data_IF_442739081931
#
_entry.id   IF_442739081931
#
_cell.length_a   1.000
_cell.length_b   1.000
_cell.length_c   1.000
_cell.angle_alpha   90.00
_cell.angle_beta   90.00
_cell.angle_gamma   90.00
#
_symmetry.space_group_name_H-M   'P 1'
#
loop_
_entity.id
_entity.type
_entity.pdbx_description
1 polymer ?
#
# COMPACT_ATOMS: atom_id res chain seq x y z
N UNK A 1 5.77 11.22 24.43
CA UNK A 1 4.53 12.11 25.13
C UNK A 1 5.15 12.74 26.07
N UNK A 2 5.75 13.77 26.26
CA UNK A 2 5.89 14.44 27.31
C UNK A 2 5.32 15.93 26.93
N UNK A 3 4.10 16.34 27.82
CA UNK A 3 3.91 17.90 27.78
C UNK A 3 4.09 18.67 28.46
N UNK A 4 5.31 19.50 28.19
CA UNK A 4 5.61 20.77 28.88
C UNK A 4 4.70 21.79 28.57
N UNK A 5 3.63 22.87 29.69
CA UNK A 5 3.09 23.17 30.19
C UNK A 5 3.28 24.95 29.42
N UNK A 6 3.33 25.43 28.36
CA UNK A 6 3.40 26.91 28.31
C UNK A 6 2.31 27.73 28.90
N UNK A 7 1.86 28.82 29.59
CA UNK A 7 0.50 28.77 30.16
C UNK A 7 0.07 29.95 28.93
N UNK A 8 -0.89 28.82 28.32
CA UNK A 8 -2.07 29.36 27.25
C UNK A 8 -2.96 29.08 27.92
N UNK A 9 -3.65 30.79 28.41
CA UNK A 9 -4.81 30.79 27.96
C UNK A 9 -6.42 30.15 27.52
N UNK A 10 -6.31 28.77 27.15
CA UNK A 10 -6.93 28.06 26.19
C UNK A 10 -7.82 27.43 26.90
N UNK A 11 -9.83 27.96 26.49
CA UNK A 11 -10.43 26.99 27.00
C UNK A 11 -10.41 25.62 26.45
N UNK A 12 -11.17 24.88 27.28
CA UNK A 12 -11.60 23.61 27.20
C UNK A 12 -11.30 23.25 25.79
N UNK A 13 -10.16 22.71 24.92
CA UNK A 13 -9.92 21.83 23.65
C UNK A 13 -9.42 22.29 22.73
N UNK A 14 -8.48 23.27 23.04
CA UNK A 14 -7.82 24.15 21.74
C UNK A 14 -5.88 23.63 22.39
N UNK A 15 -5.66 23.31 21.19
CA UNK A 15 -4.64 22.96 20.84
C UNK A 15 -3.87 24.40 20.22
N UNK A 16 -2.85 24.83 20.97
CA UNK A 16 -2.53 26.33 20.51
C UNK A 16 -2.38 27.19 19.70
N UNK A 17 -2.02 28.07 19.88
CA UNK A 17 -2.41 29.20 18.15
C UNK A 17 -1.12 28.81 17.07
N UNK A 18 -2.21 28.69 16.13
CA UNK A 18 -1.33 28.11 15.07
C UNK A 18 -0.64 29.20 14.80
N UNK A 19 0.83 28.65 14.48
CA UNK A 19 1.90 29.64 14.14
C UNK A 19 3.18 29.88 14.45
N UNK A 20 2.93 29.76 15.83
CA UNK A 20 4.13 29.90 16.75
C UNK A 20 5.10 29.06 16.47
N UNK A 21 6.39 29.31 15.66
CA UNK A 21 7.51 28.85 15.70
C UNK A 21 8.23 28.68 16.69
N UNK A 22 8.30 27.60 17.68
CA UNK A 22 8.75 27.19 18.72
C UNK A 22 10.56 27.77 18.56
N UNK A 23 11.13 28.25 19.87
CA UNK A 23 12.61 28.36 19.43
C UNK A 23 13.27 27.24 19.76
N UNK A 24 14.41 26.93 19.14
CA UNK A 24 15.45 25.93 19.28
C UNK A 24 15.22 25.31 20.88
N UNK A 25 14.64 24.33 20.94
CA UNK A 25 14.55 23.34 22.70
C UNK A 25 15.96 23.57 23.31
N UNK A 26 15.79 24.13 24.25
CA UNK A 26 16.74 24.26 25.15
C UNK A 26 16.69 22.99 26.17
N UNK A 27 17.97 21.55 25.62
CA UNK A 27 17.93 20.87 26.74
C UNK A 27 17.91 20.65 27.75
N UNK A 28 16.54 20.45 28.84
CA UNK A 28 16.98 20.21 30.14
C UNK A 28 17.98 19.12 30.91
N UNK A 29 18.94 19.80 30.78
CA UNK A 29 20.01 18.76 31.66
C UNK A 29 19.78 18.32 33.08
N UNK A 30 18.59 18.81 33.76
CA UNK A 30 18.21 18.69 34.86
C UNK A 30 17.07 17.75 35.14
N UNK A 31 16.58 17.25 33.84
CA UNK A 31 14.96 15.83 33.46
C UNK A 31 16.05 14.54 34.25
N UNK A 32 14.95 14.20 35.31
CA UNK A 32 15.39 12.86 35.44
C UNK A 32 15.94 12.26 34.59
N UNK A 33 15.33 11.93 33.71
CA UNK A 33 15.11 11.00 32.75
C UNK A 33 16.47 11.64 31.41
N UNK A 34 16.99 12.53 31.64
CA UNK A 34 18.27 13.02 30.39
C UNK A 34 19.26 12.59 31.16
N UNK A 35 19.33 11.86 30.08
CA UNK A 35 20.76 10.83 30.14
C UNK A 35 22.32 11.69 29.45
N UNK A 36 23.43 11.79 29.90
CA UNK A 36 24.22 12.68 29.22
C UNK A 36 24.94 11.75 28.58
N UNK A 37 24.98 10.60 28.35
CA UNK A 37 25.62 9.45 28.37
C UNK A 37 24.64 8.81 26.63
N UNK A 38 23.72 9.31 26.17
CA UNK A 38 23.11 8.94 25.46
C UNK A 38 23.75 9.33 24.10
N UNK A 39 24.54 8.48 24.10
CA UNK A 39 25.40 8.58 22.62
C UNK A 39 23.35 8.58 21.53
N UNK A 40 23.69 9.88 20.38
CA UNK A 40 23.14 9.79 19.16
C UNK A 40 22.58 8.47 18.70
N UNK A 41 21.53 8.85 19.61
CA UNK A 41 20.25 7.40 19.45
C UNK A 41 20.35 7.07 17.93
N UNK A 42 20.61 6.49 17.34
CA UNK A 42 20.26 5.70 16.00
C UNK A 42 19.09 5.41 15.60
N UNK A 43 18.17 6.24 15.42
CA UNK A 43 16.75 5.73 14.91
C UNK A 43 16.95 4.87 13.56
N UNK A 44 16.88 3.62 13.54
CA UNK A 44 17.18 2.73 12.44
C UNK A 44 15.29 2.72 11.88
N UNK A 45 14.81 3.36 10.68
CA UNK A 45 13.45 3.22 10.43
C UNK A 45 13.44 1.70 9.91
N UNK A 46 12.81 0.55 10.96
CA UNK A 46 12.59 -0.58 10.90
C UNK A 46 11.33 -0.74 9.84
N UNK A 47 11.26 -0.86 8.51
CA UNK A 47 10.32 -0.91 7.72
C UNK A 47 9.84 -2.55 7.62
N UNK A 48 8.87 -2.64 7.99
CA UNK A 48 7.83 -3.96 8.23
C UNK A 48 7.47 -4.59 7.25
N UNK A 49 7.79 -6.02 7.11
CA UNK A 49 7.07 -6.09 5.87
C UNK A 49 5.79 -6.08 5.47
N UNK A 50 5.38 -6.10 4.40
CA UNK A 50 4.33 -5.72 4.45
C UNK A 50 3.50 -7.03 4.40
N UNK A 51 2.23 -6.45 5.54
CA UNK A 51 1.20 -7.59 5.86
C UNK A 51 -0.21 -7.39 4.64
N UNK A 52 -0.69 -7.95 4.66
CA UNK A 52 -1.60 -8.72 3.72
C UNK A 52 -2.82 -7.71 3.46
N UNK A 53 -3.27 -6.60 4.82
CA UNK A 53 -4.19 -5.85 4.56
C UNK A 53 -3.48 -4.57 4.31
N UNK A 54 -2.17 -4.15 4.45
CA UNK A 54 -1.56 -3.32 4.13
C UNK A 54 -1.05 -3.50 2.56
N UNK A 55 -0.92 -4.59 1.99
CA UNK A 55 -0.83 -5.07 0.34
C UNK A 55 -2.02 -4.74 -0.49
N UNK A 56 -3.14 -5.06 0.14
CA UNK A 56 -4.44 -4.95 -0.54
C UNK A 56 -4.72 -2.60 -0.83
N UNK A 57 -4.34 -2.20 0.42
CA UNK A 57 -4.66 -0.79 0.87
C UNK A 57 -3.78 -0.03 -0.10
N UNK A 58 -2.13 -0.58 -0.29
CA UNK A 58 -1.45 0.21 -1.24
C UNK A 58 -1.23 -0.14 -2.64
N UNK A 59 -2.02 -1.72 -3.16
CA UNK A 59 -1.64 -2.19 -4.27
C UNK A 59 -3.78 -1.87 -5.31
N UNK A 60 -4.13 -1.75 -4.53
CA UNK A 60 -5.40 -1.34 -5.21
C UNK A 60 -5.55 0.19 -5.67
N UNK A 61 -4.80 0.95 -4.92
CA UNK A 61 -5.02 2.50 -5.58
C UNK A 61 -4.26 2.70 -6.97
N UNK A 62 -2.52 1.91 -6.76
CA UNK A 62 -2.24 1.40 -7.47
C UNK A 62 -2.65 1.32 -8.97
N UNK A 63 -3.13 0.24 -8.78
CA UNK A 63 -4.08 -0.41 -10.49
C UNK A 63 -5.68 0.45 -10.72
N UNK A 64 -6.12 0.92 -9.57
CA UNK A 64 -7.01 2.23 -9.80
C UNK A 64 -6.73 3.06 -10.36
N UNK A 65 -5.66 3.62 -10.25
CA UNK A 65 -5.13 4.91 -11.09
C UNK A 65 -4.46 4.25 -12.65
N UNK A 66 -4.03 3.19 -12.83
CA UNK A 66 -3.65 2.42 -14.10
C UNK A 66 -4.60 2.46 -14.82
N UNK A 67 -5.81 2.05 -14.54
CA UNK A 67 -7.61 1.82 -15.18
C UNK A 67 -7.57 3.41 -15.60
N UNK A 68 -7.46 4.68 -14.95
CA UNK A 68 -8.00 6.16 -15.43
C UNK A 68 -6.46 6.47 -16.39
N UNK A 69 -5.33 5.82 -16.38
CA UNK A 69 -4.50 6.58 -16.96
C UNK A 69 -3.82 5.56 -17.58
N UNK A 70 -3.70 4.37 -17.94
CA UNK A 70 -3.15 3.16 -18.43
C UNK A 70 -1.71 3.29 -18.71
N UNK A 71 -1.05 3.94 -17.37
CA UNK A 71 0.55 3.93 -17.61
C UNK A 71 1.04 2.66 -16.90
N UNK A 72 0.96 1.29 -17.69
CA UNK A 72 1.66 0.20 -17.38
C UNK A 72 3.36 0.33 -16.38
N UNK A 73 3.96 1.59 -17.16
CA UNK A 73 5.68 2.11 -16.52
C UNK A 73 5.01 2.22 -15.21
N UNK A 74 4.44 3.34 -15.38
CA UNK A 74 4.76 4.01 -13.58
C UNK A 74 4.31 3.02 -12.44
N UNK A 75 3.23 1.70 -12.82
CA UNK A 75 2.81 1.06 -11.95
C UNK A 75 4.02 0.01 -11.77
N UNK A 76 4.95 -0.57 -12.87
CA UNK A 76 6.15 -0.94 -13.10
C UNK A 76 6.95 -0.82 -12.03
N UNK A 77 7.19 0.55 -11.35
CA UNK A 77 8.30 1.15 -10.65
C UNK A 77 7.63 1.18 -9.66
N UNK A 78 6.36 1.64 -9.30
CA UNK A 78 5.48 1.58 -7.94
C UNK A 78 5.90 0.18 -7.23
N UNK A 79 5.30 -0.76 -7.68
CA UNK A 79 5.74 -1.91 -7.32
C UNK A 79 6.92 -2.57 -7.28
N UNK A 80 8.04 -2.12 -8.02
CA UNK A 80 9.38 -2.54 -7.49
C UNK A 80 9.91 -1.49 -6.75
N UNK A 81 9.30 -0.20 -6.28
CA UNK A 81 9.76 0.32 -4.85
C UNK A 81 8.68 -0.45 -3.83
N UNK A 82 8.11 -1.19 -4.29
CA UNK A 82 7.58 -2.01 -2.90
C UNK A 82 8.24 -2.91 -2.81
N UNK A 83 8.26 -3.11 -1.77
CA UNK A 83 8.99 -4.51 -0.72
C UNK A 83 7.83 -5.76 -0.87
N UNK A 84 7.45 -6.08 -1.48
CA UNK A 84 6.32 -6.92 -2.20
C UNK A 84 6.66 -8.60 -1.71
N UNK A 85 7.98 -8.88 -2.06
CA UNK A 85 8.62 -10.44 -1.26
C UNK A 85 7.51 -11.64 -2.28
N UNK A 86 7.15 -12.52 -1.01
CA UNK A 86 6.40 -13.43 -1.37
C UNK A 86 4.76 -13.04 -1.88
N UNK A 87 4.09 -11.93 -2.01
CA UNK A 87 2.86 -11.12 -2.44
C UNK A 87 3.13 -10.74 -3.71
N UNK A 88 4.28 -10.53 -4.43
CA UNK A 88 4.10 -10.25 -5.86
C UNK A 88 3.05 -11.33 -7.05
N UNK A 89 3.03 -12.57 -6.55
CA UNK A 89 1.91 -13.66 -6.92
C UNK A 89 0.10 -12.78 -6.39
N UNK A 90 0.12 -11.82 -6.01
CA UNK A 90 -1.06 -11.21 -5.41
C UNK A 90 -1.22 -9.88 -6.15
N UNK A 91 -0.34 -9.57 -6.67
CA UNK A 91 -0.68 -8.28 -7.79
C UNK A 91 -1.50 -8.83 -8.75
N UNK A 92 -1.64 -9.82 -9.61
CA UNK A 92 -2.15 -9.98 -10.78
C UNK A 92 -3.46 -10.41 -10.07
N UNK A 93 -3.86 -11.36 -9.41
CA UNK A 93 -4.69 -11.74 -8.99
C UNK A 93 -5.85 -10.20 -8.55
N UNK A 94 -4.97 -9.61 -7.44
CA UNK A 94 -5.60 -8.13 -7.54
C UNK A 94 -6.13 -7.51 -8.16
N UNK A 95 -5.26 -7.53 -9.14
CA UNK A 95 -5.69 -6.56 -10.83
C UNK A 95 -6.77 -7.11 -11.43
N UNK A 96 -6.70 -8.40 -11.59
CA UNK A 96 -7.99 -9.18 -12.05
C UNK A 96 -9.13 -9.30 -11.29
N UNK A 97 -9.10 -9.16 -10.12
CA UNK A 97 -10.63 -9.40 -9.56
C UNK A 97 -10.93 -7.83 -9.26
N UNK A 98 -10.13 -6.83 -9.11
CA UNK A 98 -10.69 -5.38 -9.57
C UNK A 98 -11.11 -5.08 -11.15
N UNK A 99 -10.59 -5.32 -12.10
CA UNK A 99 -11.18 -5.68 -13.61
C UNK A 99 -12.14 -6.26 -13.65
N UNK A 100 -12.61 -7.31 -13.24
CA UNK A 100 -14.08 -7.97 -13.51
C UNK A 100 -15.05 -7.56 -12.77
N UNK A 101 -14.97 -6.88 -11.36
CA UNK A 101 -15.55 -5.71 -10.85
C UNK A 101 -16.00 -4.47 -11.79
N UNK A 102 -15.26 -4.22 -12.12
CA UNK A 102 -15.21 -2.99 -13.46
C UNK A 102 -15.78 -3.33 -14.89
N UNK A 103 -15.27 -2.68 -15.67
CA UNK A 103 -16.15 -2.57 -17.16
C UNK A 103 -15.05 -3.27 -18.15
N UNK A 104 -15.52 -3.21 -19.26
CA UNK A 104 -14.61 -3.89 -20.05
C UNK A 104 -12.93 -3.21 -20.57
N UNK A 105 -13.40 -2.40 -20.60
CA UNK A 105 -12.06 -1.41 -20.52
C UNK A 105 -10.90 -1.68 -20.07
N UNK A 106 -11.21 -1.80 -18.66
CA UNK A 106 -10.32 -2.61 -17.40
C UNK A 106 -9.85 -3.85 -17.97
N UNK A 107 -10.67 -4.62 -18.39
CA UNK A 107 -10.60 -6.24 -18.75
C UNK A 107 -9.12 -6.11 -20.08
N UNK A 108 -9.31 -5.62 -20.44
CA UNK A 108 -8.33 -5.40 -21.87
C UNK A 108 -6.87 -4.67 -21.40
N UNK A 109 -7.00 -3.26 -19.91
CA UNK A 109 -5.72 -3.09 -19.21
C UNK A 109 -5.22 -3.91 -18.93
N UNK A 110 -5.87 -5.07 -18.21
CA UNK A 110 -5.31 -5.65 -17.07
C UNK A 110 -4.92 -6.28 -18.07
N UNK A 111 -5.35 -6.56 -18.76
CA UNK A 111 -4.23 -8.09 -20.15
C UNK A 111 -3.04 -7.10 -20.30
N UNK A 112 -2.84 -6.02 -20.64
CA UNK A 112 -1.35 -5.38 -21.12
C UNK A 112 -1.06 -4.98 -19.61
N UNK A 113 -1.50 -5.10 -18.69
CA UNK A 113 -0.57 -4.54 -17.43
C UNK A 113 0.09 -6.09 -16.95
N UNK A 114 -0.92 -7.19 -17.16
CA UNK A 114 -0.04 -8.38 -17.04
C UNK A 114 1.08 -8.77 -17.86
N UNK A 115 1.27 -8.12 -18.90
CA UNK A 115 1.91 -8.25 -19.87
C UNK A 115 3.35 -7.74 -19.64
N UNK A 116 3.20 -6.44 -19.37
CA UNK A 116 4.08 -5.79 -19.28
C UNK A 116 4.66 -5.96 -17.97
N UNK A 117 3.88 -6.54 -16.76
CA UNK A 117 4.55 -6.95 -15.73
C UNK A 117 5.20 -8.22 -15.35
N UNK A 118 4.99 -9.07 -16.41
CA UNK A 118 5.63 -10.32 -16.60
C UNK A 118 6.96 -10.16 -17.25
N UNK A 119 8.21 -10.52 -16.33
CA UNK A 119 9.44 -10.27 -16.92
C UNK A 119 10.15 -9.03 -16.38
N UNK A 120 9.64 -8.10 -15.83
CA UNK A 120 10.35 -6.70 -15.17
C UNK A 120 9.79 -6.67 -13.68
N UNK A 121 8.50 -7.08 -13.41
CA UNK A 121 8.27 -7.29 -11.71
C UNK A 121 8.00 -8.93 -11.31
N UNK A 122 7.29 -9.16 -12.29
CA UNK A 122 6.77 -10.92 -11.89
C UNK A 122 7.57 -11.98 -12.78
N UNK A 123 8.38 -12.79 -11.90
CA UNK A 123 9.00 -14.01 -11.92
C UNK A 123 8.17 -15.18 -12.90
N UNK A 124 7.77 -15.92 -13.49
CA UNK A 124 7.08 -17.47 -14.11
C UNK A 124 6.78 -17.77 -12.88
N UNK A 125 7.23 -17.91 -11.60
CA UNK A 125 7.01 -18.50 -10.70
C UNK A 125 5.78 -17.56 -9.95
N UNK A 126 5.92 -16.33 -9.96
CA UNK A 126 4.63 -15.45 -9.18
C UNK A 126 3.60 -15.24 -9.87
N UNK A 127 4.18 -15.22 -11.61
CA UNK A 127 2.63 -15.73 -12.72
C UNK A 127 2.17 -17.01 -12.28
N UNK A 128 2.26 -18.22 -11.98
CA UNK A 128 2.07 -19.52 -12.00
C UNK A 128 1.63 -19.55 -10.96
N UNK A 129 1.91 -18.94 -9.32
CA UNK A 129 1.07 -18.66 -8.58
C UNK A 129 0.14 -17.94 -8.33
N UNK A 130 -0.03 -16.85 -8.83
CA UNK A 130 -1.70 -15.44 -9.45
C UNK A 130 -2.05 -16.47 -9.98
N UNK A 131 -2.18 -17.31 -10.84
CA UNK A 131 -2.99 -18.07 -12.03
C UNK A 131 -3.20 -19.27 -11.07
N UNK A 132 -2.54 -19.84 -10.15
CA UNK A 132 -3.10 -20.74 -9.04
C UNK A 132 -4.20 -20.41 -8.51
N UNK A 133 -3.89 -19.26 -7.71
CA UNK A 133 -4.68 -18.67 -6.80
C UNK A 133 -6.37 -18.42 -6.92
N UNK A 134 -6.25 -17.64 -8.69
CA UNK A 134 -7.09 -17.04 -9.40
C UNK A 134 -8.30 -18.15 -9.64
N UNK A 135 -7.50 -19.38 -10.08
CA UNK A 135 -8.52 -20.44 -10.53
C UNK A 135 -9.19 -21.53 -8.99
N UNK A 136 -8.48 -20.98 -8.30
CA UNK A 136 -9.21 -21.42 -6.65
C UNK A 136 -10.15 -20.64 -6.44
N UNK A 137 -10.45 -19.28 -6.58
CA UNK A 137 -11.16 -17.98 -6.27
C UNK A 137 -11.84 -17.96 -7.34
N UNK A 138 -12.00 -18.56 -8.73
CA UNK A 138 -12.71 -18.17 -9.59
C UNK A 138 -14.33 -18.94 -9.26
N UNK A 139 -14.88 -20.10 -8.76
CA UNK A 139 -16.17 -20.12 -8.10
C UNK A 139 -17.14 -18.87 -7.54
N UNK A 140 -16.18 -18.21 -6.71
CA UNK A 140 -16.92 -17.44 -5.90
C UNK A 140 -16.95 -15.95 -6.30
N UNK A 141 -15.81 -15.82 -7.96
CA UNK A 141 -15.95 -14.57 -8.79
C UNK A 141 -16.79 -14.87 -9.37
N UNK A 142 -17.09 -16.06 -10.03
CA UNK A 142 -18.33 -16.09 -11.42
C UNK A 142 -19.67 -16.30 -10.86
N UNK A 143 -19.82 -15.99 -9.20
CA UNK A 143 -20.77 -15.55 -8.33
C UNK A 143 -21.60 -14.52 -8.52
N UNK A 144 -19.81 -13.72 -8.47
CA UNK A 144 -20.25 -11.90 -8.28
C UNK A 144 -20.78 -11.29 -9.47
N UNK A 145 -20.25 -12.17 -10.70
CA UNK A 145 -20.45 -12.04 -11.98
C UNK A 145 -21.48 -13.08 -12.46
N UNK A 146 -22.71 -12.67 -12.57
CA UNK A 146 -24.09 -13.38 -13.06
C UNK A 146 -24.43 -13.19 -14.92
N UNK A 147 -23.13 -12.65 -15.29
CA UNK A 147 -23.01 -12.25 -16.69
C UNK A 147 -22.21 -13.82 -17.53
N UNK A 148 -21.85 -14.76 -16.66
CA UNK A 148 -21.41 -16.24 -17.27
C UNK A 148 -22.33 -16.86 -18.26
N UNK A 149 -22.39 -17.29 -19.97
CA UNK A 149 -23.25 -18.14 -19.85
C UNK A 149 -23.06 -19.23 -19.64
N UNK A 150 -23.83 -20.20 -19.00
CA UNK A 150 -23.93 -21.14 -18.11
C UNK A 150 -23.34 -21.84 -19.10
N UNK A 151 -22.12 -22.81 -18.71
CA UNK A 151 -21.73 -23.91 -19.91
C UNK A 151 -23.31 -25.31 -19.83
N UNK A 152 -23.72 -25.21 -21.10
CA UNK A 152 -24.51 -26.34 -20.84
C UNK A 152 -23.69 -27.70 -21.44
N UNK A 153 -24.16 -28.54 -20.49
CA UNK A 153 -23.72 -29.91 -20.67
C UNK A 153 -23.42 -30.43 -21.76
#
# INVERSE_FOLDING_TARGET
MCFASVGGAGGKGVWGTPGEVYGEDEVDYKDPNYDAEQENCVYETVVLPLDEEAFEKTVTPIVQEYFEHGDANEVAELLAELNLGSMRGDVPMLAVSLALEAKASHRELTSRLLSELCGRVLTAGDVQASFHKLLKELPDLVLDTPGAPQVTH
#
